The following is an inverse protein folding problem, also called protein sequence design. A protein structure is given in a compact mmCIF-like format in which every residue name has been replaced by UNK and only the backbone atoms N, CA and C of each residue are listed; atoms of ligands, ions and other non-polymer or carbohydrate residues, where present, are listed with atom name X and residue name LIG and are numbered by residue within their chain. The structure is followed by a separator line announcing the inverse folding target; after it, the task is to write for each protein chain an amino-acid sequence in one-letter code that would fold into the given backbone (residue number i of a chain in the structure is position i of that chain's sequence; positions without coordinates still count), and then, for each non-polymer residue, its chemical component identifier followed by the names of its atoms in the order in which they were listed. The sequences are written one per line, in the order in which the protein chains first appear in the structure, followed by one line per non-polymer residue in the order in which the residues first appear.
data_IF_799670297778
#
_entry.id   IF_799670297778
#
_cell.length_a   1.000
_cell.length_b   1.000
_cell.length_c   1.000
_cell.angle_alpha   90.00
_cell.angle_beta   90.00
_cell.angle_gamma   90.00
#
_symmetry.space_group_name_H-M   'P 1'
#
loop_
_entity.id
_entity.type
_entity.pdbx_description
1 polymer ?
#
# COMPACT_ATOMS: atom_id res chain seq x y z
N UNK A 1 -6.49 -3.16 -21.70
CA UNK A 1 -6.75 -2.45 -20.71
C UNK A 1 -7.78 -1.49 -20.37
N UNK A 2 -8.77 -1.33 -19.75
CA UNK A 2 -9.48 -0.36 -19.69
C UNK A 2 -8.58 0.55 -18.78
N UNK A 3 -8.60 1.25 -18.88
CA UNK A 3 -7.67 3.10 -18.01
C UNK A 3 -8.79 3.33 -16.95
N UNK A 4 -8.28 2.44 -15.46
CA UNK A 4 -9.33 3.25 -14.52
C UNK A 4 -8.21 3.73 -13.69
N UNK A 5 -8.97 5.09 -13.34
CA UNK A 5 -8.64 6.09 -12.12
C UNK A 5 -8.86 5.69 -11.02
N UNK A 6 -8.05 5.35 -10.03
CA UNK A 6 -7.79 4.99 -8.51
C UNK A 6 -7.05 6.10 -7.84
N UNK A 7 -7.66 5.96 -6.78
CA UNK A 7 -6.64 6.82 -5.37
C UNK A 7 -6.13 5.61 -4.99
N UNK A 8 -4.74 6.30 -4.56
CA UNK A 8 -4.07 5.75 -3.69
C UNK A 8 -3.66 6.55 -2.47
N UNK A 9 -3.72 5.31 -1.28
CA UNK A 9 -4.08 6.03 0.28
C UNK A 9 -2.66 5.21 0.59
N UNK A 10 -2.28 6.13 1.83
CA UNK A 10 -1.25 5.72 2.26
C UNK A 10 -1.73 5.25 4.16
N UNK A 11 -1.65 4.07 4.53
CA UNK A 11 -2.11 3.93 5.40
C UNK A 11 -1.08 3.52 6.94
N UNK A 12 0.13 4.52 7.51
CA UNK A 12 1.27 4.14 8.01
C UNK A 12 1.13 3.36 9.23
N UNK A 13 -0.19 2.98 10.09
CA UNK A 13 0.26 2.23 11.23
C UNK A 13 -0.71 0.99 10.96
N UNK A 14 -1.18 0.78 9.63
CA UNK A 14 -2.07 -0.48 9.50
C UNK A 14 -1.90 -1.72 9.95
N UNK A 15 -2.55 -2.65 10.60
CA UNK A 15 -1.84 -3.74 11.13
C UNK A 15 -1.32 -4.40 9.77
N UNK A 16 -0.46 -5.40 9.99
CA UNK A 16 0.34 -6.82 9.65
C UNK A 16 -0.53 -7.87 9.22
N UNK A 17 -0.94 -7.81 7.91
CA UNK A 17 -1.55 -9.41 7.40
C UNK A 17 -0.88 -10.65 7.56
N UNK A 18 0.26 -10.29 6.50
CA UNK A 18 1.45 -11.73 6.29
C UNK A 18 2.87 -11.93 6.72
N UNK A 19 2.52 -11.44 8.42
CA UNK A 19 4.45 -11.66 8.85
C UNK A 19 3.83 -11.67 10.61
N UNK A 20 4.69 -13.17 10.85
CA UNK A 20 4.27 -13.44 11.80
C UNK A 20 5.14 -12.85 12.80
N UNK A 21 4.65 -12.47 14.14
CA UNK A 21 5.34 -12.05 15.28
C UNK A 21 5.49 -10.26 14.55
N UNK A 22 4.88 -9.32 13.68
CA UNK A 22 4.66 -7.97 13.63
C UNK A 22 3.14 -7.38 13.41
N UNK A 23 2.99 -6.75 14.13
CA UNK A 23 1.58 -6.37 14.71
C UNK A 23 1.44 -5.13 13.56
N UNK A 24 1.73 -4.17 13.50
CA UNK A 24 2.27 -3.08 12.89
C UNK A 24 3.14 -2.70 11.75
N UNK A 25 2.83 -2.77 10.86
CA UNK A 25 4.02 -2.61 9.35
C UNK A 25 3.82 -1.23 8.38
N UNK A 26 2.13 -1.11 8.67
CA UNK A 26 1.76 -0.01 7.54
C UNK A 26 1.37 -0.40 6.47
N UNK A 27 0.76 0.66 5.38
CA UNK A 27 -0.10 -0.41 4.37
C UNK A 27 -0.27 0.88 3.00
N UNK A 28 -0.53 0.50 2.09
CA UNK A 28 -1.71 1.25 0.80
C UNK A 28 -2.33 0.59 0.29
N UNK A 29 -3.35 1.40 0.00
CA UNK A 29 -4.43 0.83 -0.48
C UNK A 29 -4.83 1.12 -2.11
N UNK A 30 -5.33 0.69 -2.72
CA UNK A 30 -5.78 0.94 -4.27
C UNK A 30 -7.79 0.80 -3.86
N UNK A 31 -7.86 2.38 -4.04
CA UNK A 31 -9.59 2.61 -3.83
C UNK A 31 -9.88 2.57 -5.38
N UNK A 32 -10.94 2.47 -5.89
CA UNK A 32 -11.87 3.11 -7.19
C UNK A 32 -12.32 4.17 -6.80
N UNK A 33 -12.57 5.11 -8.02
CA UNK A 33 -13.12 6.48 -7.78
C UNK A 33 -14.96 6.15 -7.65
N UNK A 34 -15.52 5.60 -6.54
CA UNK A 34 -16.82 5.79 -6.42
C UNK A 34 -17.73 5.90 -5.39
N UNK A 35 -18.87 5.89 -5.01
CA UNK A 35 -19.32 6.24 -4.03
C UNK A 35 -19.03 5.44 -2.49
N UNK A 36 -19.04 4.07 -2.95
CA UNK A 36 -18.86 2.94 -1.68
C UNK A 36 -17.42 3.28 -1.23
N UNK A 37 -17.71 3.82 0.06
CA UNK A 37 -17.00 3.89 1.29
C UNK A 37 -15.73 2.31 1.74
N UNK A 38 -16.22 1.30 1.25
CA UNK A 38 -15.72 -0.01 1.53
C UNK A 38 -14.88 -1.10 0.19
N UNK A 39 -14.77 0.20 -1.40
CA UNK A 39 -14.37 -0.37 -2.04
C UNK A 39 -12.60 -0.33 -2.16
N UNK A 40 -11.77 0.18 -1.30
CA UNK A 40 -10.68 0.34 -1.26
C UNK A 40 -10.17 -1.50 -0.85
N UNK A 41 -8.77 -1.94 -1.65
CA UNK A 41 -8.39 -2.71 -1.82
C UNK A 41 -6.66 -2.68 -1.24
N UNK A 42 -6.35 -3.24 -0.42
CA UNK A 42 -4.96 -3.56 0.01
C UNK A 42 -4.06 -4.03 -1.19
N UNK A 43 -2.87 -3.28 -1.35
CA UNK A 43 -1.65 -3.40 -2.03
C UNK A 43 -1.06 -4.77 -1.23
N UNK A 44 -0.49 -6.07 -2.09
CA UNK A 44 0.42 -6.36 -1.36
C UNK A 44 2.18 -6.37 -1.92
N UNK A 45 2.43 -5.25 -1.35
CA UNK A 45 3.54 -4.72 -0.95
C UNK A 45 5.06 -5.61 -0.18
N UNK A 46 4.80 -6.25 0.71
CA UNK A 46 5.51 -6.92 1.76
C UNK A 46 4.82 -8.57 2.13
N UNK A 47 5.15 -9.12 1.31
CA UNK A 47 4.57 -10.45 1.35
C UNK A 47 5.33 -11.29 2.02
N UNK A 48 6.60 -11.29 2.43
CA UNK A 48 7.87 -11.83 3.03
C UNK A 48 8.61 -11.02 3.17
N UNK A 49 9.62 -11.01 4.67
CA UNK A 49 10.40 -10.69 5.16
C UNK A 49 11.99 -11.76 5.96
N UNK A 50 12.77 -11.01 5.25
CA UNK A 50 13.82 -11.80 6.17
C UNK A 50 13.83 -11.25 7.45
N UNK A 51 14.37 -12.81 8.50
CA UNK A 51 14.50 -12.70 9.75
C UNK A 51 15.24 -11.93 10.36
N UNK A 52 16.46 -11.20 9.47
CA UNK A 52 17.15 -10.37 9.55
C UNK A 52 16.31 -8.37 9.78
N UNK A 53 15.53 -8.66 9.21
CA UNK A 53 14.86 -7.17 8.76
C UNK A 53 13.62 -6.54 10.16
N UNK A 54 13.58 -5.40 10.45
CA UNK A 54 13.19 -5.12 11.41
C UNK A 54 12.07 -4.55 10.71
N UNK A 55 10.38 -4.84 10.68
CA UNK A 55 9.40 -4.23 9.63
C UNK A 55 8.37 -3.59 10.79
N UNK A 56 8.62 -3.95 11.83
CA UNK A 56 7.68 -3.39 13.06
C UNK A 56 7.49 -2.26 12.97
N UNK A 57 6.33 -1.31 12.89
CA UNK A 57 6.66 0.30 13.20
C UNK A 57 7.52 1.17 12.03
N UNK A 58 7.20 0.13 10.93
CA UNK A 58 7.92 0.91 9.73
C UNK A 58 7.57 1.76 9.14
N UNK A 59 6.10 1.94 9.03
CA UNK A 59 4.99 3.26 8.79
C UNK A 59 4.55 2.86 7.10
N UNK A 60 5.15 2.18 6.35
CA UNK A 60 4.38 1.38 4.88
C UNK A 60 3.53 2.54 4.36
N UNK A 61 3.42 3.45 3.61
CA UNK A 61 2.55 4.07 3.39
C UNK A 61 2.60 5.81 3.90
N UNK A 62 3.77 5.95 4.40
CA UNK A 62 4.22 7.30 5.00
C UNK A 62 3.92 8.57 3.82
N UNK A 63 4.78 8.15 2.78
CA UNK A 63 4.58 8.60 1.15
C UNK A 63 4.06 7.62 0.11
N UNK A 64 3.26 8.37 -0.69
CA UNK A 64 2.86 6.99 -1.98
C UNK A 64 2.71 8.40 -3.04
N UNK A 65 3.40 7.64 -4.69
CA UNK A 65 3.80 8.35 -5.39
C UNK A 65 3.50 8.03 -6.63
N UNK A 66 2.87 8.18 -7.20
CA UNK A 66 2.92 7.96 -8.69
C UNK A 66 3.42 8.18 -10.24
N UNK A 67 3.85 7.81 -11.12
CA UNK A 67 4.63 8.15 -12.01
C UNK A 67 3.29 9.38 -13.00
N UNK A 68 3.67 10.09 -12.93
CA UNK A 68 3.31 11.22 -13.26
C UNK A 68 3.02 10.92 -15.18
N UNK A 69 1.82 11.75 -16.04
CA UNK A 69 1.80 12.08 -17.14
C UNK A 69 1.99 10.81 -18.12
N UNK A 70 2.25 9.12 -17.59
CA UNK A 70 2.57 8.50 -18.40
C UNK A 70 1.27 7.03 -17.87
N UNK A 71 0.59 6.81 -18.99
CA UNK A 71 -0.37 5.84 -18.92
C UNK A 71 0.10 4.43 -18.39
N UNK A 72 -0.58 3.78 -17.63
CA UNK A 72 0.08 2.58 -16.78
C UNK A 72 1.31 3.13 -16.23
N UNK A 73 1.49 3.97 -15.52
CA UNK A 73 2.63 4.17 -14.93
C UNK A 73 2.81 3.80 -13.35
N UNK A 74 3.98 3.84 -12.71
CA UNK A 74 4.46 2.76 -11.90
C UNK A 74 4.01 3.29 -10.30
N UNK A 75 3.92 2.79 -9.50
CA UNK A 75 3.63 3.66 -8.00
C UNK A 75 4.59 3.30 -7.34
N UNK A 76 5.12 4.02 -6.12
CA UNK A 76 6.07 4.28 -5.44
C UNK A 76 5.45 4.23 -3.87
N UNK A 77 5.70 3.30 -2.85
CA UNK A 77 5.36 3.15 -1.40
C UNK A 77 6.80 3.73 -1.08
N UNK A 78 6.32 4.36 0.18
CA UNK A 78 7.68 4.34 0.88
C UNK A 78 7.48 3.98 2.38
N UNK A 79 8.46 3.41 3.25
CA UNK A 79 8.34 2.98 4.75
C UNK A 79 9.43 3.03 5.36
#
# INVERSE_FOLDING_TARGET
GSGQYLLLVGAPKEKAISLPKVNETGAVYSCPISTDPADCSRMDLVSSTNPSEIVEGMWLGVTVASQRGQPDGRVLACG
#
